data_IF_142977493122
#
_entry.id   IF_142977493122
#
_cell.length_a   1.000
_cell.length_b   1.000
_cell.length_c   1.000
_cell.angle_alpha   90.00
_cell.angle_beta   90.00
_cell.angle_gamma   90.00
#
_symmetry.space_group_name_H-M   'P 1'
#
loop_
_entity.id
_entity.type
_entity.pdbx_description
1 polymer ?
#
# COMPACT_ATOMS: atom_id res chain seq x y z
N UNK A 1 16.25 -17.21 10.70
CA UNK A 1 16.44 -15.27 10.55
C UNK A 1 14.72 -14.87 11.15
N UNK A 2 14.70 -14.26 11.86
CA UNK A 2 14.10 -13.40 11.88
C UNK A 2 13.25 -12.72 11.11
N UNK A 3 11.89 -12.67 10.35
CA UNK A 3 10.76 -11.84 9.95
C UNK A 3 11.01 -10.43 9.71
N UNK A 4 11.16 -9.45 8.73
CA UNK A 4 11.02 -8.45 9.23
C UNK A 4 9.65 -7.57 8.96
N UNK A 5 9.73 -7.03 9.71
CA UNK A 5 7.65 -6.91 9.42
C UNK A 5 7.66 -5.33 8.52
N UNK A 6 6.83 -4.94 7.79
CA UNK A 6 6.89 -4.14 6.99
C UNK A 6 5.62 -3.32 7.43
N UNK A 7 5.97 -1.67 8.01
CA UNK A 7 5.19 -0.88 8.98
C UNK A 7 4.36 -0.09 7.71
N UNK A 8 5.15 0.71 6.85
CA UNK A 8 4.90 1.66 5.33
C UNK A 8 5.60 1.97 6.09
N UNK A 9 6.60 2.65 6.88
CA UNK A 9 7.49 3.92 7.14
C UNK A 9 8.88 3.97 7.56
N UNK A 10 9.43 2.95 7.73
CA UNK A 10 10.88 2.77 8.56
C UNK A 10 11.78 1.94 7.59
N UNK A 11 11.08 1.62 6.60
CA UNK A 11 12.63 0.77 5.65
C UNK A 11 13.82 1.18 5.83
N UNK A 12 14.84 0.59 5.89
CA UNK A 12 16.45 0.85 5.92
C UNK A 12 16.60 -0.02 4.24
N UNK A 13 17.59 0.77 3.93
CA UNK A 13 18.39 0.31 2.99
C UNK A 13 19.38 -1.08 3.22
N UNK A 14 19.90 -1.29 4.29
CA UNK A 14 20.28 -2.59 4.74
C UNK A 14 19.09 -3.38 4.85
N UNK A 15 18.08 -3.28 5.20
CA UNK A 15 16.91 -4.39 5.29
C UNK A 15 15.84 -4.37 3.28
N UNK A 16 16.29 -3.64 2.87
CA UNK A 16 15.88 -3.79 1.47
C UNK A 16 17.58 -4.69 1.06
N UNK A 17 18.81 -4.41 1.20
CA UNK A 17 19.37 -5.84 0.78
C UNK A 17 19.39 -7.20 0.87
N UNK A 18 19.05 -7.16 2.51
CA UNK A 18 18.79 -8.71 2.92
C UNK A 18 17.20 -9.41 2.61
N UNK A 19 16.82 -8.45 2.38
CA UNK A 19 15.45 -9.15 1.16
C UNK A 19 15.76 -9.36 0.28
N UNK A 20 16.51 -8.50 -0.85
CA UNK A 20 16.84 -8.60 -2.04
C UNK A 20 17.69 -9.77 -2.68
N UNK A 21 18.91 -9.87 -1.45
CA UNK A 21 19.92 -10.66 -1.33
C UNK A 21 20.22 -11.68 -1.29
N UNK A 22 19.75 -11.85 0.09
CA UNK A 22 19.39 -13.00 1.18
C UNK A 22 18.53 -13.68 1.26
N UNK A 23 17.50 -13.28 1.00
CA UNK A 23 16.01 -13.67 0.87
C UNK A 23 15.02 -13.63 2.24
N UNK A 24 15.11 -12.49 3.03
CA UNK A 24 15.09 -12.07 4.61
C UNK A 24 13.23 -12.32 4.30
N UNK A 25 12.90 -13.29 5.04
CA UNK A 25 11.22 -13.44 5.04
C UNK A 25 10.52 -12.25 5.62
N UNK A 26 9.19 -11.37 5.05
CA UNK A 26 8.69 -10.35 5.30
C UNK A 26 7.48 -10.49 6.00
N UNK A 27 7.07 -9.90 6.42
CA UNK A 27 5.31 -10.06 7.06
C UNK A 27 5.07 -8.08 7.18
N UNK A 28 3.24 -8.24 6.71
CA UNK A 28 2.94 -6.97 7.22
C UNK A 28 2.98 -6.80 8.85
N UNK A 29 2.89 -5.74 9.17
CA UNK A 29 2.64 -5.35 10.72
C UNK A 29 1.22 -5.61 11.01
N UNK A 30 0.72 -5.68 11.71
CA UNK A 30 -0.87 -5.66 11.91
C UNK A 30 -1.60 -4.28 11.75
N UNK A 31 -0.76 -3.66 12.42
CA UNK A 31 -1.26 -2.18 12.13
C UNK A 31 -1.53 -1.83 10.42
N UNK A 32 -0.73 -2.10 9.51
CA UNK A 32 -0.03 -1.42 8.59
C UNK A 32 -1.38 -2.18 7.67
N UNK A 33 -1.51 -3.71 8.04
CA UNK A 33 -2.96 -4.35 7.48
C UNK A 33 -4.00 -3.59 7.31
N UNK A 34 -4.49 -3.06 8.64
CA UNK A 34 -5.52 -2.72 9.08
C UNK A 34 -5.26 -1.12 8.23
N UNK A 35 -4.29 -0.17 8.25
CA UNK A 35 -4.25 0.82 7.91
C UNK A 35 -5.03 0.74 5.95
N UNK A 36 -3.88 0.46 5.30
CA UNK A 36 -4.45 -0.81 3.88
C UNK A 36 -5.88 -0.55 4.02
N UNK A 37 -6.52 -1.82 4.68
CA UNK A 37 -8.01 -2.15 4.69
C UNK A 37 -8.86 -0.67 4.63
N UNK A 38 -8.36 0.25 5.98
CA UNK A 38 -8.89 1.26 5.91
C UNK A 38 -8.89 2.20 5.09
N UNK A 39 -7.94 2.47 3.83
CA UNK A 39 -7.61 3.19 2.66
C UNK A 39 -8.25 2.69 1.66
N UNK A 40 -8.48 1.32 1.70
CA UNK A 40 -9.84 0.40 0.93
C UNK A 40 -10.88 0.82 0.67
N UNK A 41 -11.31 1.03 2.09
CA UNK A 41 -12.69 1.53 2.47
C UNK A 41 -13.08 3.07 1.90
N UNK A 42 -12.13 3.60 1.97
CA UNK A 42 -12.58 5.19 1.32
C UNK A 42 -12.23 5.12 -0.19
N UNK A 43 -12.12 4.33 -0.70
CA UNK A 43 -12.01 3.95 -1.88
C UNK A 43 -13.60 3.69 -2.71
N UNK A 44 -13.66 2.16 -1.76
CA UNK A 44 -15.03 1.77 -1.60
C UNK A 44 -16.28 2.96 -1.71
N UNK A 45 -16.24 3.94 -0.71
CA UNK A 45 -17.20 5.09 -0.65
C UNK A 45 -17.12 6.22 -1.50
N UNK A 46 -16.20 6.66 -2.07
CA UNK A 46 -15.68 7.05 -3.47
C UNK A 46 -16.24 6.87 -4.93
N UNK A 47 -16.59 5.44 -4.95
CA UNK A 47 -17.27 4.64 -5.73
C UNK A 47 -18.96 4.68 -5.70
N UNK A 48 -18.71 4.32 -4.40
CA UNK A 48 -20.46 4.54 -4.02
C UNK A 48 -21.03 5.66 -3.99
N UNK A 49 -20.61 6.80 -3.98
CA UNK A 49 -21.08 8.04 -4.62
C UNK A 49 -21.11 8.40 -5.37
N UNK A 50 -20.53 8.03 -6.47
CA UNK A 50 -20.06 8.73 -7.88
C UNK A 50 -19.33 9.98 -7.86
N UNK A 51 -18.18 9.78 -6.78
CA UNK A 51 -17.01 11.14 -6.30
C UNK A 51 -16.29 11.12 -7.23
N UNK A 52 -16.20 12.42 -7.71
CA UNK A 52 -15.09 12.43 -9.05
C UNK A 52 -13.66 12.60 -8.08
N UNK A 53 -13.05 11.33 -8.52
CA UNK A 53 -11.60 11.14 -8.12
C UNK A 53 -10.66 10.22 -9.01
N UNK A 54 -9.51 10.81 -9.07
CA UNK A 54 -8.76 10.53 -10.41
C UNK A 54 -8.38 8.83 -10.18
N UNK A 55 -8.27 8.93 -11.31
CA UNK A 55 -7.98 7.45 -11.49
C UNK A 55 -8.82 6.25 -10.79
N UNK A 56 -9.99 6.81 -10.05
CA UNK A 56 -11.18 5.55 -9.13
C UNK A 56 -11.91 5.93 -10.13
N UNK A 57 -13.04 7.10 -10.24
CA UNK A 57 -13.89 7.67 -11.04
C UNK A 57 -14.01 8.36 -12.02
N UNK A 58 -12.08 9.01 -12.40
CA UNK A 58 -12.10 8.99 -14.14
C UNK A 58 -11.35 8.30 -14.54
N UNK A 59 -10.76 8.81 -15.86
CA UNK A 59 -9.90 8.04 -16.40
C UNK A 59 -8.56 8.76 -15.79
N UNK A 60 -7.10 8.06 -16.32
CA UNK A 60 -5.81 8.30 -16.45
C UNK A 60 -5.36 9.07 -17.13
N UNK A 61 -3.95 10.07 -16.53
CA UNK A 61 -3.72 10.47 -17.53
C UNK A 61 -4.00 11.81 -18.00
N UNK A 62 -3.89 11.74 -19.41
CA UNK A 62 -4.45 12.99 -20.65
C UNK A 62 -5.78 12.24 -20.92
N UNK A 63 -6.59 11.42 -20.36
CA UNK A 63 -7.83 10.82 -20.62
C UNK A 63 -9.07 11.17 -18.76
N UNK A 64 -8.02 11.60 -18.34
CA UNK A 64 -8.72 11.94 -16.67
C UNK A 64 -9.61 13.02 -16.94
N UNK A 65 -9.72 13.81 -18.14
CA UNK A 65 -10.55 14.99 -18.30
C UNK A 65 -11.92 14.12 -18.31
#
# INVERSE_FOLDING_TARGET
MEALRITGNDLTLQDVRDIAYTRRPVLLAPDARAAVNQARAVVDELVANNQVSYAITTGVGKLSD
#
